data_IF_700461405007
#
_entry.id   IF_700461405007
#
_cell.length_a   1.000
_cell.length_b   1.000
_cell.length_c   1.000
_cell.angle_alpha   90.00
_cell.angle_beta   90.00
_cell.angle_gamma   90.00
#
_symmetry.space_group_name_H-M   'P 1'
#
loop_
_entity.id
_entity.type
_entity.pdbx_description
1 polymer ?
#
# COMPACT_ATOMS: atom_id res chain seq x y z
N UNK A 1 -2.74 -18.08 -7.79
CA UNK A 1 -2.69 -17.20 -9.36
C UNK A 1 -2.96 -15.93 -8.92
N UNK A 2 -1.98 -15.19 -8.97
CA UNK A 2 -1.71 -13.15 -8.76
C UNK A 2 -2.24 -12.79 -9.94
N UNK A 3 -3.72 -12.29 -9.58
CA UNK A 3 -4.54 -11.27 -10.29
C UNK A 3 -4.09 -10.17 -10.12
N UNK A 4 -2.90 -9.54 -10.99
CA UNK A 4 -2.63 -8.10 -10.64
C UNK A 4 -3.65 -7.05 -11.33
N UNK A 5 -4.16 -7.14 -9.85
CA UNK A 5 -5.71 -6.23 -9.89
C UNK A 5 -5.11 -4.87 -10.17
N UNK A 6 -3.69 -4.02 -10.32
CA UNK A 6 -3.01 -2.83 -10.80
C UNK A 6 -3.32 -2.14 -11.90
N UNK A 7 -3.79 -3.67 -12.97
CA UNK A 7 -4.38 -2.86 -14.18
C UNK A 7 -5.90 -2.20 -13.98
N UNK A 8 -6.66 -2.69 -12.87
CA UNK A 8 -8.12 -2.61 -12.86
C UNK A 8 -8.09 -1.40 -11.69
N UNK A 9 -7.29 -0.85 -11.26
CA UNK A 9 -7.39 0.29 -10.04
C UNK A 9 -7.28 1.87 -10.66
N UNK A 10 -7.41 1.82 -11.81
CA UNK A 10 -7.83 3.33 -12.90
C UNK A 10 -6.07 3.95 -12.84
N UNK A 11 -6.71 4.85 -12.76
CA UNK A 11 -5.11 6.10 -12.71
C UNK A 11 -5.25 6.51 -11.20
N UNK A 12 -3.92 6.48 -10.91
CA UNK A 12 -3.67 6.46 -10.05
C UNK A 12 -3.71 8.50 -9.08
N UNK A 13 -4.30 8.55 -8.23
CA UNK A 13 -4.50 9.83 -7.66
C UNK A 13 -3.20 10.43 -6.07
N UNK A 14 -2.94 11.69 -6.50
CA UNK A 14 -2.28 12.27 -5.51
C UNK A 14 -3.15 12.37 -4.22
N UNK A 15 -3.19 11.81 -2.57
CA UNK A 15 -3.37 12.34 -2.18
C UNK A 15 -2.50 12.71 -1.00
N UNK A 16 -3.07 13.79 0.17
CA UNK A 16 -2.23 13.95 0.94
C UNK A 16 -2.78 13.91 2.20
N UNK A 17 -1.64 13.22 3.32
CA UNK A 17 -2.30 12.65 4.40
C UNK A 17 -1.22 12.95 5.59
N UNK A 18 -1.85 12.96 7.10
CA UNK A 18 -1.23 13.03 8.25
C UNK A 18 -1.27 11.82 8.49
N UNK A 19 -0.04 11.31 8.99
CA UNK A 19 0.67 10.46 9.98
C UNK A 19 1.62 10.71 11.24
N UNK A 20 1.08 9.31 12.15
CA UNK A 20 2.30 9.37 13.16
C UNK A 20 3.82 9.57 12.99
N UNK A 21 4.75 10.03 13.01
CA UNK A 21 5.87 10.27 12.84
C UNK A 21 6.73 8.78 12.89
N UNK A 22 6.40 8.09 14.34
CA UNK A 22 7.10 6.38 14.53
C UNK A 22 6.98 5.91 13.38
N UNK A 23 5.06 5.51 13.28
CA UNK A 23 4.73 4.79 12.31
C UNK A 23 5.47 5.13 10.44
N UNK A 24 5.82 6.62 10.02
CA UNK A 24 5.99 6.39 8.70
C UNK A 24 7.78 5.81 8.61
N UNK A 25 8.27 6.15 9.82
CA UNK A 25 9.69 5.57 9.75
C UNK A 25 9.78 4.00 9.97
N UNK A 26 8.82 3.06 10.32
CA UNK A 26 8.26 1.99 9.90
C UNK A 26 7.81 1.66 8.91
N UNK A 27 7.45 2.36 8.45
CA UNK A 27 6.61 1.98 6.71
C UNK A 27 8.09 1.94 6.03
N UNK A 28 9.16 3.43 5.87
CA UNK A 28 10.10 3.36 5.43
C UNK A 28 11.16 2.68 5.64
N UNK A 29 11.45 1.91 6.54
CA UNK A 29 12.74 0.71 7.28
C UNK A 29 11.92 -0.72 6.49
N UNK A 30 10.48 -0.59 6.17
CA UNK A 30 10.07 -2.04 5.56
C UNK A 30 9.55 -1.90 3.95
N UNK A 31 9.87 -0.64 3.28
CA UNK A 31 9.66 -0.74 2.24
C UNK A 31 11.03 -0.81 1.34
N UNK A 32 12.44 -0.33 2.19
CA UNK A 32 13.45 -0.32 2.09
C UNK A 32 14.11 -2.29 2.22
N UNK A 33 13.49 -2.68 2.64
CA UNK A 33 13.75 -4.30 2.78
C UNK A 33 12.83 -5.26 1.99
N UNK A 34 11.49 -4.51 1.34
CA UNK A 34 11.05 -5.03 0.16
C UNK A 34 10.52 -4.46 -0.96
N UNK A 35 11.86 -4.64 -1.77
CA UNK A 35 11.49 -4.40 -2.92
C UNK A 35 10.47 -4.35 -4.31
N UNK A 36 9.68 -5.08 -3.91
CA UNK A 36 8.59 -5.68 -4.19
C UNK A 36 7.28 -4.35 -3.50
N UNK A 37 7.22 -4.11 -2.84
CA UNK A 37 6.55 -2.78 -2.48
C UNK A 37 7.10 -1.43 -2.44
N UNK A 38 7.22 -0.83 -3.76
CA UNK A 38 8.27 0.16 -4.20
C UNK A 38 8.52 1.10 -3.81
N UNK A 39 7.28 1.74 -2.72
CA UNK A 39 7.51 2.70 -2.21
C UNK A 39 6.43 2.89 -1.25
N UNK A 40 6.31 3.70 -0.14
CA UNK A 40 4.96 4.14 1.05
C UNK A 40 3.85 3.82 0.48
N UNK A 41 3.20 4.53 -1.16
CA UNK A 41 2.29 4.14 -1.87
C UNK A 41 1.93 3.04 -1.89
N UNK A 42 2.44 2.08 -2.58
CA UNK A 42 2.33 0.89 -2.74
C UNK A 42 2.32 0.10 -1.21
N UNK A 43 2.89 0.18 -0.24
CA UNK A 43 2.82 -0.43 0.76
C UNK A 43 1.71 0.10 1.04
N UNK A 44 0.61 1.59 1.44
CA UNK A 44 -0.62 1.51 1.67
C UNK A 44 -1.38 0.57 0.85
N UNK A 45 -1.65 1.20 -0.47
CA UNK A 45 -2.60 0.34 -1.10
C UNK A 45 -2.69 -1.38 -1.28
N UNK A 46 -1.04 -1.56 -0.51
CA UNK A 46 -1.66 -3.15 -0.39
C UNK A 46 -2.08 -3.92 0.69
N UNK A 47 -1.72 -2.91 1.74
CA UNK A 47 -2.31 -2.96 2.99
C UNK A 47 -4.17 -2.57 2.99
N UNK A 48 -4.32 -2.00 2.41
CA UNK A 48 -5.56 -1.08 1.90
C UNK A 48 -6.62 -2.40 1.73
N UNK A 49 -6.00 -3.01 0.51
CA UNK A 49 -6.57 -3.73 -0.53
C UNK A 49 -6.45 -5.04 0.81
N UNK A 50 -6.02 -5.85 1.14
CA UNK A 50 -5.75 -6.68 2.17
C UNK A 50 -6.83 -6.40 3.37
N UNK A 51 -7.04 -5.65 3.75
CA UNK A 51 -8.31 -5.25 4.22
C UNK A 51 -9.69 -4.94 3.98
N UNK A 52 -9.25 -5.12 2.65
CA UNK A 52 -10.70 -4.69 1.95
C UNK A 52 -11.17 -6.19 1.47
N UNK A 53 -10.03 -7.11 0.94
CA UNK A 53 -10.63 -8.45 -0.01
C UNK A 53 -10.55 -9.33 1.37
N UNK A 54 -10.07 -9.17 2.62
CA UNK A 54 -10.42 -9.80 3.97
C UNK A 54 -11.82 -9.37 4.63
N UNK A 55 -12.78 -8.21 4.07
CA UNK A 55 -14.04 -7.98 4.34
C UNK A 55 -14.95 -8.43 3.13
N UNK A 56 -14.96 -10.17 3.22
CA UNK A 56 -16.47 -10.47 3.02
C UNK A 56 -17.42 -10.19 3.66
N UNK A 57 -18.04 -9.28 3.47
CA UNK A 57 -19.94 -9.18 4.13
C UNK A 57 -20.31 -10.27 3.93
#
# INVERSE_FOLDING_TARGET
>A
MDIDVTKYMGKAEKLNITLPGHLLTRIDEYVKHHPEEKSRSAFLASAALKVLQGSRI
#
